data_IF_214799991173
#
_entry.id   IF_214799991173
#
_cell.length_a   1.000
_cell.length_b   1.000
_cell.length_c   1.000
_cell.angle_alpha   90.00
_cell.angle_beta   90.00
_cell.angle_gamma   90.00
#
_symmetry.space_group_name_H-M   'P 1'
#
loop_
_entity.id
_entity.type
_entity.pdbx_description
1 polymer ?
#
# COMPACT_ATOMS: atom_id res chain seq x y z
N UNK A 1 -21.55 17.21 -2.16
CA UNK A 1 -20.95 16.12 -1.32
C UNK A 1 -19.89 15.12 -2.05
N UNK A 2 -18.92 14.44 -1.71
CA UNK A 2 -18.39 13.56 -2.58
C UNK A 2 -18.33 12.44 -1.92
N UNK A 3 -19.10 11.16 -2.29
CA UNK A 3 -19.60 9.70 -2.17
C UNK A 3 -18.15 9.29 -2.11
N UNK A 4 -17.97 8.51 -0.85
CA UNK A 4 -16.98 6.83 -0.98
C UNK A 4 -17.37 6.51 -2.29
N UNK A 5 -16.68 5.94 -3.68
CA UNK A 5 -16.65 5.38 -4.18
C UNK A 5 -15.92 4.38 -5.05
N UNK A 6 -15.95 3.47 -5.70
CA UNK A 6 -15.07 2.57 -6.34
C UNK A 6 -15.55 2.74 -7.70
N UNK A 7 -13.98 3.11 -8.42
CA UNK A 7 -14.85 3.87 -10.12
C UNK A 7 -13.49 2.93 -11.10
N UNK A 8 -14.52 1.79 -11.55
CA UNK A 8 -13.80 0.68 -12.63
C UNK A 8 -13.64 1.57 -13.90
N UNK A 9 -12.65 1.13 -14.67
CA UNK A 9 -12.49 1.98 -16.35
C UNK A 9 -11.95 0.90 -17.25
N UNK A 10 -12.28 1.38 -18.05
CA UNK A 10 -11.49 0.12 -18.65
C UNK A 10 -10.35 0.24 -19.23
N UNK A 11 -9.85 -0.70 -19.02
CA UNK A 11 -8.07 -0.44 -19.49
C UNK A 11 -7.15 0.12 -20.75
N UNK A 12 -7.98 0.16 -21.66
CA UNK A 12 -7.95 1.18 -22.94
C UNK A 12 -8.20 2.32 -23.13
N UNK A 13 -9.00 3.10 -21.76
CA UNK A 13 -9.45 3.83 -21.26
C UNK A 13 -8.43 5.15 -21.92
N UNK A 14 -8.73 5.98 -23.27
CA UNK A 14 -8.40 6.84 -23.43
C UNK A 14 -8.87 8.64 -23.53
N UNK A 15 -9.24 9.42 -22.66
CA UNK A 15 -9.32 10.48 -22.49
C UNK A 15 -10.16 10.50 -20.91
N UNK A 16 -11.35 11.61 -21.44
CA UNK A 16 -12.42 12.09 -20.95
C UNK A 16 -13.60 11.05 -20.96
N UNK A 17 -13.11 9.90 -20.35
CA UNK A 17 -14.33 8.28 -20.78
C UNK A 17 -15.14 7.80 -19.25
N UNK A 18 -16.64 8.08 -19.04
CA UNK A 18 -16.80 7.53 -18.24
C UNK A 18 -16.53 6.05 -17.46
N UNK A 19 -16.82 5.70 -16.50
CA UNK A 19 -16.05 4.60 -15.50
C UNK A 19 -17.14 3.35 -16.09
N UNK A 20 -16.74 2.07 -16.35
CA UNK A 20 -17.63 1.28 -17.37
C UNK A 20 -18.66 0.47 -16.00
N UNK A 21 -18.02 1.03 -14.63
CA UNK A 21 -19.16 0.78 -13.60
C UNK A 21 -18.65 1.10 -12.03
N UNK A 22 -19.15 1.25 -11.30
CA UNK A 22 -18.88 1.93 -10.17
C UNK A 22 -19.62 1.41 -8.75
N UNK A 23 -18.66 1.32 -7.77
CA UNK A 23 -19.38 0.94 -6.55
C UNK A 23 -19.56 1.69 -5.54
N UNK A 24 -20.98 2.69 -5.26
CA UNK A 24 -21.66 3.61 -4.60
C UNK A 24 -22.79 3.44 -3.88
N UNK A 25 -22.80 4.09 -3.04
CA UNK A 25 -24.34 3.86 -2.09
C UNK A 25 -24.17 3.55 -0.67
N UNK A 26 -25.31 3.20 -0.07
CA UNK A 26 -25.43 3.23 1.34
C UNK A 26 -24.79 1.90 1.60
N UNK A 27 -25.50 0.56 0.89
CA UNK A 27 -25.32 -0.69 1.49
C UNK A 27 -23.68 -0.87 1.15
N UNK A 28 -22.95 -0.09 0.15
CA UNK A 28 -21.52 -0.71 0.13
C UNK A 28 -20.69 -0.38 1.35
N UNK A 29 -21.11 0.50 2.24
CA UNK A 29 -20.44 0.50 3.44
C UNK A 29 -19.26 1.38 3.32
N UNK A 30 -18.97 1.43 2.44
CA UNK A 30 -17.60 2.59 1.87
C UNK A 30 -17.37 3.62 2.55
N UNK A 31 -16.52 4.16 3.20
CA UNK A 31 -15.93 5.37 3.59
C UNK A 31 -14.67 6.44 3.10
N UNK A 32 -15.18 7.47 3.21
CA UNK A 32 -14.24 8.35 2.42
C UNK A 32 -12.75 8.48 2.64
N UNK A 33 -12.30 7.48 3.63
CA UNK A 33 -10.62 8.00 4.23
C UNK A 33 -10.26 6.34 3.78
N UNK A 34 -10.47 5.26 2.56
CA UNK A 34 -9.34 4.58 2.59
C UNK A 34 -8.27 4.70 1.79
N UNK A 35 -7.25 4.33 2.04
CA UNK A 35 -6.06 4.53 1.38
C UNK A 35 -5.33 3.32 0.72
N UNK A 36 -6.13 2.40 0.70
CA UNK A 36 -5.77 1.15 -0.23
C UNK A 36 -7.13 0.16 -1.19
N UNK A 37 -6.42 -0.40 -2.01
CA UNK A 37 -7.47 -1.38 -2.83
C UNK A 37 -6.49 -2.63 -2.94
N UNK A 38 -7.18 -3.38 -2.84
CA UNK A 38 -6.53 -4.95 -3.39
C UNK A 38 -7.33 -5.73 -4.18
N UNK A 39 -6.75 -6.22 -5.35
CA UNK A 39 -7.56 -7.00 -6.30
C UNK A 39 -7.24 -8.17 -5.73
N UNK A 40 -8.25 -9.17 -5.95
CA UNK A 40 -7.71 -10.48 -5.96
C UNK A 40 -8.34 -11.15 -7.47
N UNK A 41 -7.18 -11.41 -8.20
CA UNK A 41 -6.99 -12.10 -9.32
C UNK A 41 -7.64 -13.33 -9.27
N UNK A 42 -7.61 -13.92 -8.41
CA UNK A 42 -7.88 -15.33 -8.69
C UNK A 42 -9.28 -15.79 -8.17
N UNK A 43 -9.47 -14.64 -7.17
CA UNK A 43 -11.06 -15.15 -6.67
C UNK A 43 -11.66 -14.06 -7.16
N UNK A 44 -11.74 -13.14 -8.46
CA UNK A 44 -12.37 -11.83 -8.19
C UNK A 44 -12.69 -11.08 -7.54
N UNK A 45 -12.25 -10.75 -6.70
CA UNK A 45 -12.52 -10.07 -5.47
C UNK A 45 -11.85 -8.70 -5.20
N UNK A 46 -12.68 -7.65 -4.34
CA UNK A 46 -11.88 -6.60 -4.47
C UNK A 46 -11.94 -6.02 -2.73
N UNK A 47 -10.82 -6.20 -2.42
CA UNK A 47 -10.65 -5.40 -0.67
C UNK A 47 -10.17 -4.24 -0.61
N UNK A 48 -11.47 -3.21 0.35
CA UNK A 48 -11.43 -1.95 0.89
C UNK A 48 -11.09 -2.40 2.36
N UNK A 49 -10.17 -1.46 3.21
CA UNK A 49 -9.93 -1.04 4.28
C UNK A 49 -11.35 0.02 4.50
N UNK A 50 -11.96 -0.04 5.63
CA UNK A 50 -12.80 0.77 6.26
C UNK A 50 -12.26 1.67 7.84
N UNK A 51 -11.30 2.30 8.01
CA UNK A 51 -10.90 3.12 9.63
C UNK A 51 -11.77 2.93 9.96
N UNK A 52 -12.22 4.21 9.42
CA UNK A 52 -13.28 4.70 10.57
C UNK A 52 -14.71 3.70 11.23
N UNK A 53 -14.94 2.66 10.41
CA UNK A 53 -15.82 1.57 11.18
C UNK A 53 -14.91 0.26 10.96
N UNK A 54 -13.68 0.31 11.55
CA UNK A 54 -12.38 -0.41 12.13
C UNK A 54 -12.98 -1.62 11.50
N UNK A 55 -13.03 -1.73 10.24
CA UNK A 55 -13.26 -3.06 9.24
C UNK A 55 -12.79 -3.41 7.56
N UNK A 56 -12.64 -3.99 6.95
CA UNK A 56 -12.47 -4.70 5.86
C UNK A 56 -13.25 -5.41 5.19
N UNK A 57 -13.68 -4.26 3.89
CA UNK A 57 -14.80 -4.91 3.23
C UNK A 57 -14.04 -5.72 2.35
N UNK A 58 -15.30 -6.86 1.77
CA UNK A 58 -14.82 -7.39 0.38
C UNK A 58 -15.58 -7.62 -0.88
N UNK A 59 -15.55 -7.36 -1.96
CA UNK A 59 -16.78 -7.20 -2.89
C UNK A 59 -16.39 -8.36 -3.64
N UNK A 60 -17.45 -8.73 -4.90
CA UNK A 60 -17.40 -9.72 -5.62
C UNK A 60 -16.06 -8.14 -7.14
N UNK A 61 -15.54 -8.69 -7.76
CA UNK A 61 -14.61 -7.93 -8.61
C UNK A 61 -15.43 -7.54 -9.97
N UNK A 62 -16.94 -8.25 -9.66
CA UNK A 62 -17.81 -7.58 -10.74
C UNK A 62 -18.99 -6.74 -10.32
N UNK A 63 -18.64 -6.24 -9.14
CA UNK A 63 -19.44 -5.66 -8.35
C UNK A 63 -19.54 -4.31 -8.64
N UNK A 64 -20.94 -3.72 -8.66
CA UNK A 64 -21.81 -2.48 -9.48
C UNK A 64 -23.06 -2.09 -8.10
N UNK A 65 -22.85 -0.66 -8.89
CA UNK A 65 -24.06 0.44 -8.13
C UNK A 65 -23.72 0.34 -6.62
N UNK A 66 -24.59 -0.06 -5.57
CA UNK A 66 -25.07 0.05 -4.36
C UNK A 66 -25.19 -1.72 -3.72
N UNK A 67 -24.18 -2.31 -4.49
CA UNK A 67 -24.21 -3.78 -4.17
C UNK A 67 -23.36 -3.63 -2.34
N UNK A 68 -23.93 -4.49 -1.63
CA UNK A 68 -23.02 -4.91 -0.31
C UNK A 68 -22.03 -5.63 -0.48
N UNK A 69 -21.08 -4.99 0.23
CA UNK A 69 -19.91 -6.68 0.65
C UNK A 69 -20.30 -7.87 0.63
N UNK A 70 -19.79 -8.84 0.15
CA UNK A 70 -19.70 -9.97 0.20
C UNK A 70 -19.17 -10.79 1.59
N UNK A 71 -18.46 -10.00 2.36
CA UNK A 71 -17.73 -10.76 3.66
C UNK A 71 -17.67 -8.82 4.28
N UNK A 72 -17.36 -8.78 5.07
CA UNK A 72 -17.00 -8.03 5.92
C UNK A 72 -16.29 -8.59 7.27
N UNK A 73 -15.19 -8.47 7.55
CA UNK A 73 -13.83 -8.46 8.70
C UNK A 73 -14.22 -7.04 10.05
N UNK A 74 -14.84 -7.88 11.03
CA UNK A 74 -15.30 -6.29 11.20
C UNK A 74 -15.74 -6.85 13.17
N UNK A 75 -15.38 -6.02 13.79
CA UNK A 75 -15.75 -6.37 15.37
C UNK A 75 -14.83 -6.34 16.51
N UNK A 76 -14.68 -6.51 17.80
CA UNK A 76 -14.23 -6.06 18.72
C UNK A 76 -12.79 -7.40 18.65
N UNK A 77 -13.26 -8.48 18.54
CA UNK A 77 -12.05 -9.79 17.83
C UNK A 77 -11.50 -9.71 16.85
N UNK A 78 -11.56 -8.41 16.12
CA UNK A 78 -10.62 -8.59 14.63
C UNK A 78 -9.45 -7.61 15.56
N UNK A 79 -9.42 -6.94 16.31
CA UNK A 79 -8.42 -5.91 17.00
C UNK A 79 -7.69 -4.92 15.76
N UNK A 80 -8.70 -4.43 14.48
CA UNK A 80 -8.82 -3.53 14.02
C UNK A 80 -8.88 -2.09 14.81
N UNK A 81 -7.96 -0.98 14.14
CA UNK A 81 -7.53 0.55 14.67
C UNK A 81 -6.54 0.69 13.36
N UNK A 82 -7.04 2.08 13.05
CA UNK A 82 -6.69 2.82 12.37
C UNK A 82 -6.27 2.19 11.18
N UNK A 83 -6.95 0.99 10.70
CA UNK A 83 -6.37 0.33 9.01
C UNK A 83 -6.64 0.66 8.25
N UNK A 84 -5.96 2.06 7.79
CA UNK A 84 -6.11 2.70 6.44
C UNK A 84 -5.23 1.92 5.61
N UNK A 85 -4.84 0.73 5.49
CA UNK A 85 -4.13 0.27 4.27
C UNK A 85 -4.12 -1.35 4.75
N UNK A 86 -3.85 -1.80 2.91
CA UNK A 86 -4.18 -3.51 3.40
C UNK A 86 -3.07 -4.28 2.40
N UNK A 87 -2.74 -5.42 2.69
CA UNK A 87 -1.74 -6.06 1.12
C UNK A 87 -2.36 -7.61 1.22
N UNK A 88 -2.43 -8.13 0.02
CA UNK A 88 -3.34 -9.44 -0.12
C UNK A 88 -1.74 -10.18 -0.73
N UNK A 89 -1.98 -11.52 0.12
CA UNK A 89 -0.82 -12.15 -0.07
C UNK A 89 -2.04 -13.89 -0.98
N UNK A 90 -1.80 -13.60 -1.96
CA UNK A 90 -3.00 -14.38 -3.42
C UNK A 90 -2.02 -15.85 -3.08
N UNK A 91 -0.40 -15.92 -2.59
CA UNK A 91 -0.05 -17.50 -2.32
C UNK A 91 -1.06 -17.40 -1.05
N UNK A 92 -0.74 -17.63 -0.32
CA UNK A 92 -1.38 -18.13 1.15
C UNK A 92 -2.48 -18.06 1.70
N UNK A 93 -2.82 -17.40 1.11
CA UNK A 93 -4.55 -16.68 1.18
C UNK A 93 -4.86 -16.17 2.40
N UNK A 94 -3.61 -14.79 2.57
CA UNK A 94 -3.93 -13.90 3.61
C UNK A 94 -4.36 -12.67 3.62
N UNK A 95 -5.00 -12.19 4.67
CA UNK A 95 -5.08 -10.31 4.19
C UNK A 95 -4.12 -9.72 5.18
N UNK A 96 -2.82 -9.04 4.86
CA UNK A 96 -2.47 -8.24 6.17
C UNK A 96 -2.61 -7.17 5.94
N UNK A 97 -2.50 -6.52 7.03
CA UNK A 97 -3.40 -5.21 7.60
C UNK A 97 -2.89 -4.64 8.87
N UNK A 98 -1.52 -3.48 8.53
CA UNK A 98 -1.36 -2.87 9.35
C UNK A 98 -2.27 -2.16 10.31
N UNK A 99 -2.11 -1.74 11.28
CA UNK A 99 -2.86 -0.71 12.25
C UNK A 99 -1.59 0.02 12.89
N UNK A 100 -2.40 0.87 14.10
CA UNK A 100 -1.16 2.10 14.52
C UNK A 100 -0.03 1.30 15.47
N UNK A 101 -0.12 0.01 15.84
CA UNK A 101 0.65 -0.56 16.76
C UNK A 101 0.76 -1.90 16.33
N UNK A 102 0.40 -2.45 15.06
CA UNK A 102 0.38 -4.19 15.08
C UNK A 102 -0.17 -4.43 13.71
N UNK A 103 0.58 -5.28 13.12
CA UNK A 103 0.68 -5.98 11.53
C UNK A 103 -0.39 -7.12 12.24
N UNK A 104 -1.71 -6.86 11.36
CA UNK A 104 -2.54 -8.30 11.91
C UNK A 104 -2.82 -8.80 10.44
N UNK A 105 -3.12 -10.49 10.58
CA UNK A 105 -2.64 -11.32 9.20
C UNK A 105 -3.86 -11.98 9.57
N UNK A 106 -5.13 -11.85 8.44
CA UNK A 106 -6.63 -12.35 8.71
C UNK A 106 -6.59 -13.42 7.71
N UNK A 107 -6.71 -14.60 7.43
CA UNK A 107 -7.77 -15.52 6.33
C UNK A 107 -8.08 -14.90 5.48
N UNK A 108 -7.95 -14.75 4.29
CA UNK A 108 -8.87 -14.27 2.99
C UNK A 108 -10.50 -14.84 2.83
N UNK A 109 -10.73 -15.59 3.62
CA UNK A 109 -12.24 -16.19 3.37
C UNK A 109 -12.71 -15.65 4.84
N UNK A 110 -12.03 -15.07 5.58
CA UNK A 110 -12.13 -13.99 6.77
C UNK A 110 -13.99 -13.47 6.99
N UNK A 111 -14.66 -13.98 7.57
CA UNK A 111 -15.56 -12.90 7.74
C UNK A 111 -16.61 -12.41 9.32
N UNK A 112 -17.18 -11.68 9.42
CA UNK A 112 -17.45 -11.33 10.57
C UNK A 112 -16.59 -10.77 11.79
N UNK A 113 -17.08 -11.39 13.26
CA UNK A 113 -16.09 -10.24 13.88
C UNK A 113 -14.97 -12.03 14.31
N UNK A 114 -13.60 -11.65 14.13
CA UNK A 114 -12.84 -12.81 13.81
C UNK A 114 -11.70 -12.66 13.95
N UNK A 115 -10.60 -13.25 14.94
CA UNK A 115 -9.51 -13.51 15.44
C UNK A 115 -8.89 -12.99 14.01
N UNK A 116 -7.49 -12.25 13.82
CA UNK A 116 -6.45 -12.51 13.14
C UNK A 116 -5.75 -14.20 13.32
N UNK A 117 -5.13 -14.66 12.34
CA UNK A 117 -4.23 -16.04 12.37
C UNK A 117 -3.18 -15.96 13.30
N UNK A 118 -2.47 -14.35 13.21
CA UNK A 118 -1.19 -13.63 13.44
C UNK A 118 -1.40 -12.36 14.01
N UNK A 119 -0.95 -11.79 15.09
CA UNK A 119 -0.53 -11.02 15.15
C UNK A 119 0.55 -10.22 15.29
N UNK A 120 1.43 -9.59 14.97
CA UNK A 120 2.85 -8.69 14.94
C UNK A 120 2.79 -7.90 15.81
N UNK A 121 3.12 -7.80 17.01
CA UNK A 121 2.67 -6.05 17.94
C UNK A 121 3.75 -6.56 19.35
N UNK A 122 4.21 -5.75 19.90
CA UNK A 122 5.17 -5.12 21.32
C UNK A 122 6.15 -4.50 20.80
N UNK A 123 6.94 -3.97 21.93
CA UNK A 123 7.54 -2.83 21.89
C UNK A 123 9.14 -3.73 20.58
N UNK A 124 9.32 -4.97 20.74
CA UNK A 124 10.64 -5.40 19.98
C UNK A 124 10.24 -4.72 18.51
N UNK A 125 8.83 -4.95 18.34
CA UNK A 125 8.71 -4.63 16.70
C UNK A 125 8.77 -3.58 16.72
N UNK A 126 8.86 -2.24 17.04
CA UNK A 126 8.99 -0.99 16.82
C UNK A 126 7.68 -0.47 16.22
N UNK A 127 7.13 -1.06 16.14
CA UNK A 127 5.71 -0.68 14.85
C UNK A 127 5.51 0.57 15.61
N UNK A 128 4.71 1.50 15.18
CA UNK A 128 4.59 3.07 15.26
C UNK A 128 4.00 3.93 14.26
N UNK A 129 2.71 3.76 14.32
CA UNK A 129 1.85 4.18 12.95
C UNK A 129 2.26 3.95 11.60
N UNK A 130 2.13 2.53 11.79
CA UNK A 130 1.74 1.41 10.45
C UNK A 130 1.35 1.84 9.79
N UNK A 131 1.92 2.75 8.40
CA UNK A 131 1.62 2.96 7.15
C UNK A 131 2.39 1.85 5.49
N UNK A 132 1.80 1.94 4.56
CA UNK A 132 2.02 1.66 3.63
C UNK A 132 2.47 -0.22 4.18
N UNK A 133 1.96 -1.01 3.08
CA UNK A 133 2.28 -2.46 3.46
C UNK A 133 2.70 -3.28 2.31
N UNK A 134 3.12 -3.88 1.96
CA UNK A 134 3.97 -4.97 0.74
C UNK A 134 4.23 -6.34 1.30
N UNK A 135 3.83 -7.44 0.73
CA UNK A 135 4.04 -8.28 1.04
C UNK A 135 4.64 -9.20 -0.27
N UNK A 136 6.32 -10.17 0.20
CA UNK A 136 6.33 -11.02 -0.47
C UNK A 136 6.43 -12.17 -0.52
N UNK A 137 5.44 -13.18 -0.96
CA UNK A 137 4.85 -14.36 -0.28
C UNK A 137 6.08 -14.94 -0.76
N UNK A 138 7.27 -15.45 -2.01
CA UNK A 138 8.01 -15.68 -2.42
C UNK A 138 9.10 -15.83 -2.18
N UNK A 139 9.37 -14.61 -1.35
CA UNK A 139 10.99 -14.49 -0.28
C UNK A 139 10.42 -14.36 1.25
N UNK A 140 9.59 -14.66 1.27
CA UNK A 140 8.46 -14.67 2.39
C UNK A 140 8.90 -13.36 3.30
N UNK A 141 8.48 -11.59 3.02
CA UNK A 141 8.79 -11.01 3.72
C UNK A 141 7.18 -10.13 3.54
N UNK A 142 7.10 -9.54 4.83
CA UNK A 142 5.86 -8.36 4.55
C UNK A 142 7.12 -6.54 4.97
N UNK A 143 6.78 -6.21 4.07
CA UNK A 143 7.67 -4.25 4.28
C UNK A 143 6.25 -3.81 4.83
N UNK A 144 6.80 -2.69 5.87
CA UNK A 144 6.13 -1.84 6.24
C UNK A 144 6.17 -0.22 6.32
N UNK A 145 5.39 0.66 6.06
CA UNK A 145 6.13 1.81 6.37
C UNK A 145 6.03 2.08 7.73
N UNK A 146 6.57 3.23 8.83
CA UNK A 146 7.02 3.33 9.70
C UNK A 146 7.13 4.72 10.37
N UNK A 147 6.48 5.20 11.11
CA UNK A 147 6.80 6.30 11.97
C UNK A 147 8.14 7.29 12.83
N UNK A 148 8.30 6.08 13.48
CA UNK A 148 9.09 5.76 14.45
C UNK A 148 9.60 4.41 14.71
N UNK A 149 11.22 4.18 14.44
CA UNK A 149 11.81 4.97 13.49
C UNK A 149 11.33 5.46 12.44
N UNK A 150 11.16 6.30 11.80
CA UNK A 150 11.40 6.90 10.70
C UNK A 150 11.88 5.94 9.69
N UNK A 151 11.39 4.96 8.78
CA UNK A 151 11.80 4.20 7.64
C UNK A 151 11.14 3.53 7.14
N UNK A 152 11.17 2.10 6.94
CA UNK A 152 10.79 0.82 6.62
C UNK A 152 11.13 -0.26 7.15
N UNK A 153 10.41 -0.61 7.78
CA UNK A 153 10.29 -2.21 8.68
C UNK A 153 10.29 -3.32 7.72
N UNK A 154 11.37 -4.50 8.02
CA UNK A 154 11.03 -5.75 7.20
C UNK A 154 11.06 -6.90 8.17
N UNK A 155 9.51 -7.57 8.03
CA UNK A 155 9.05 -8.53 9.15
C UNK A 155 9.56 -9.87 8.11
N UNK A 156 9.42 -11.12 8.60
CA UNK A 156 9.11 -12.35 8.13
C UNK A 156 7.60 -12.11 7.60
N UNK A 157 7.47 -12.70 6.30
CA UNK A 157 5.79 -13.43 6.56
C UNK A 157 5.32 -14.16 7.51
N UNK A 158 5.61 -15.14 8.37
CA UNK A 158 5.40 -15.99 9.08
C UNK A 158 5.75 -15.25 10.76
N UNK A 159 5.97 -14.54 11.02
CA UNK A 159 6.23 -13.65 12.39
C UNK A 159 4.88 -13.48 12.76
N UNK A 160 5.15 -14.02 14.18
CA UNK A 160 4.10 -13.51 15.47
C UNK A 160 4.79 -13.23 16.61
N UNK A 161 3.73 -12.27 17.38
CA UNK A 161 3.99 -11.82 18.94
C UNK A 161 4.67 -10.63 18.16
N UNK A 162 5.40 -10.29 19.88
CA UNK A 162 6.69 -9.31 20.16
C UNK A 162 8.23 -9.78 19.29
N UNK A 163 8.34 -10.32 18.37
CA UNK A 163 9.15 -9.93 17.43
C UNK A 163 10.00 -9.11 16.63
N UNK A 164 11.51 -8.42 16.69
CA UNK A 164 12.12 -7.89 16.15
C UNK A 164 12.00 -7.57 14.94
N UNK A 165 11.93 -6.74 13.81
CA UNK A 165 12.18 -6.50 12.20
C UNK A 165 13.67 -7.20 11.88
N UNK A 166 13.66 -8.03 11.02
CA UNK A 166 14.79 -8.66 10.35
C UNK A 166 15.36 -7.38 9.60
N UNK A 167 15.11 -6.68 9.29
CA UNK A 167 15.69 -5.47 8.86
C UNK A 167 15.19 -4.11 8.93
N UNK A 168 15.58 -2.67 9.32
CA UNK A 168 14.96 -1.24 9.11
C UNK A 168 15.95 -1.07 8.57
N UNK A 169 15.62 -0.26 7.35
CA UNK A 169 15.80 0.76 6.06
C UNK A 169 15.36 2.20 6.75
N UNK A 170 16.31 2.77 7.51
CA UNK A 170 15.90 4.16 8.33
C UNK A 170 17.16 4.47 8.21
N UNK A 171 17.08 6.53 8.58
CA UNK A 171 18.55 7.23 8.62
C UNK A 171 18.37 8.71 7.36
N UNK A 172 19.01 9.26 7.76
CA UNK A 172 19.19 10.20 6.60
C UNK A 172 19.56 10.00 5.45
N UNK A 173 20.58 9.16 4.83
CA UNK A 173 20.65 8.77 3.44
C UNK A 173 19.72 8.24 3.27
N UNK A 174 18.71 7.13 3.33
CA UNK A 174 17.50 6.67 3.15
C UNK A 174 16.56 7.89 2.08
N UNK A 175 16.82 9.11 3.20
CA UNK A 175 16.14 9.78 2.60
C UNK A 175 14.34 10.00 3.02
N UNK A 176 13.79 8.76 3.43
CA UNK A 176 12.80 8.45 3.70
C UNK A 176 11.67 9.44 5.05
N UNK A 177 10.96 10.32 4.54
CA UNK A 177 10.20 10.98 5.74
C UNK A 177 8.65 10.57 5.64
N UNK A 178 7.93 10.14 4.71
CA UNK A 178 6.62 9.76 5.12
C UNK A 178 6.29 8.61 3.83
N UNK A 179 6.93 7.54 4.50
CA UNK A 179 6.39 6.66 3.76
C UNK A 179 4.60 6.28 3.55
N UNK A 180 4.28 5.88 1.81
CA UNK A 180 2.96 5.78 1.47
C UNK A 180 2.55 4.60 0.68
N UNK A 181 2.96 4.10 -0.54
CA UNK A 181 2.47 3.36 -1.20
C UNK A 181 3.88 2.53 -1.71
N UNK A 182 3.76 1.12 -1.30
CA UNK A 182 4.49 -0.02 -1.50
C UNK A 182 4.20 -0.80 -2.35
N UNK A 183 4.81 -1.69 -3.02
CA UNK A 183 5.10 -2.51 -4.22
C UNK A 183 6.40 -3.37 -4.19
N UNK A 184 6.66 -4.53 -4.14
CA UNK A 184 7.35 -5.55 -4.63
C UNK A 184 7.56 -5.98 -5.56
N UNK A 185 9.12 -6.31 -6.24
CA UNK A 185 9.32 -7.06 -7.07
C UNK A 185 10.43 -8.72 -6.66
N UNK A 186 9.50 -9.42 -6.24
CA UNK A 186 10.26 -10.41 -5.86
C UNK A 186 11.47 -11.16 -6.52
N UNK A 187 11.55 -11.33 -7.46
CA UNK A 187 12.85 -11.68 -8.18
C UNK A 187 14.00 -10.85 -8.16
N UNK A 188 13.77 -9.45 -7.83
CA UNK A 188 14.78 -8.70 -7.75
C UNK A 188 15.26 -8.34 -5.94
N UNK A 189 14.43 -9.08 -5.50
CA UNK A 189 14.43 -8.73 -3.95
C UNK A 189 14.30 -7.24 -3.74
N UNK A 190 13.78 -6.20 -4.46
CA UNK A 190 13.69 -4.92 -4.74
C UNK A 190 12.30 -4.46 -4.04
N UNK A 191 11.69 -3.85 -3.04
CA UNK A 191 10.70 -2.45 -2.75
C UNK A 191 10.53 -1.79 -3.27
N UNK A 192 9.52 -0.78 -3.96
CA UNK A 192 9.33 0.74 -4.47
C UNK A 192 8.14 1.21 -3.31
N UNK A 193 9.35 2.15 -2.89
CA UNK A 193 8.42 3.39 -2.17
C UNK A 193 7.68 4.33 -2.29
N UNK A 194 6.62 5.02 -2.56
CA UNK A 194 6.70 6.37 -2.55
C UNK A 194 6.63 7.18 -1.28
N UNK A 195 7.39 8.10 -1.10
CA UNK A 195 8.35 8.97 0.01
C UNK A 195 7.30 10.48 -0.28
N UNK A 196 6.56 10.41 0.87
CA UNK A 196 5.52 12.11 0.62
C UNK A 196 6.59 13.17 1.60
N UNK A 197 7.31 14.51 0.96
CA UNK A 197 7.97 15.43 1.76
C UNK A 197 7.50 15.76 2.40
N UNK A 198 8.65 16.76 3.29
CA UNK A 198 7.88 16.91 5.03
C UNK A 198 6.93 18.09 5.03
N UNK A 199 6.02 18.37 5.47
CA UNK A 199 5.07 19.07 5.56
C UNK A 199 4.08 19.64 4.19
N UNK A 200 3.89 18.79 3.87
CA UNK A 200 3.27 19.04 1.99
C UNK A 200 2.20 19.66 2.14
N UNK A 201 2.69 20.66 1.45
CA UNK A 201 1.69 21.94 0.91
C UNK A 201 1.10 22.04 -0.45
N UNK A 202 0.05 22.31 -0.76
CA UNK A 202 -0.92 22.07 -2.12
C UNK A 202 0.32 22.58 -3.25
N UNK A 203 1.33 23.62 -2.90
CA UNK A 203 1.73 24.69 -3.85
C UNK A 203 3.02 24.65 -3.83
N UNK A 204 3.86 23.63 -3.04
CA UNK A 204 5.72 24.27 -2.99
C UNK A 204 6.70 23.03 -3.03
N UNK A 205 6.29 22.02 -3.03
CA UNK A 205 7.28 20.91 -2.85
C UNK A 205 7.24 19.90 -3.73
N UNK A 206 7.79 20.87 -5.38
CA UNK A 206 7.99 20.36 -6.24
C UNK A 206 9.46 19.50 -6.53
N UNK A 207 9.94 18.31 -6.44
CA UNK A 207 11.05 17.66 -6.43
C UNK A 207 11.66 16.97 -4.98
N UNK A 208 10.92 17.62 -4.14
CA UNK A 208 11.08 17.02 -3.08
C UNK A 208 10.80 15.50 -2.26
N UNK A 209 9.16 15.14 -2.83
CA UNK A 209 9.12 13.97 -3.14
C UNK A 209 9.41 13.08 -3.98
N UNK A 210 9.63 11.83 -4.18
CA UNK A 210 10.04 10.84 -4.52
C UNK A 210 9.51 9.48 -4.58
N UNK A 211 9.81 8.37 -5.66
CA UNK A 211 9.57 7.51 -4.96
C UNK A 211 11.00 6.52 -5.46
N UNK A 212 11.26 5.67 -4.17
CA UNK A 212 12.32 5.24 -3.98
C UNK A 212 12.46 3.87 -4.21
N UNK A 213 13.85 3.30 -4.88
CA UNK A 213 13.51 1.54 -4.87
C UNK A 213 14.86 1.10 -3.97
N UNK A 214 14.48 0.48 -3.22
CA UNK A 214 15.55 -0.29 -2.41
C UNK A 214 15.48 -2.17 -2.44
N UNK A 215 16.87 -2.59 -1.75
CA UNK A 215 16.75 -3.98 -1.52
C UNK A 215 16.06 -3.98 -0.39
N UNK A 216 14.77 -4.93 -0.06
CA UNK A 216 14.11 -5.06 1.26
C UNK A 216 15.43 -5.82 1.99
N UNK A 217 16.36 -6.22 1.33
CA UNK A 217 17.85 -7.07 2.55
C UNK A 217 18.56 -6.16 2.89
N UNK A 218 17.95 -4.43 2.51
CA UNK A 218 19.27 -3.29 2.83
C UNK A 218 18.97 -3.04 4.69
N UNK A 219 20.04 -3.06 5.22
CA UNK A 219 20.03 -2.75 6.60
C UNK A 219 20.46 -1.50 7.04
N UNK A 220 20.08 -0.37 8.34
CA UNK A 220 20.57 0.62 8.35
C UNK A 220 20.18 1.79 7.61
N UNK A 221 21.25 2.63 7.33
CA UNK A 221 21.07 4.22 6.93
C UNK A 221 21.55 3.88 5.40
N UNK A 222 21.03 3.33 4.39
CA UNK A 222 21.31 2.82 2.85
C UNK A 222 20.55 3.58 2.46
N UNK A 223 20.90 4.64 1.14
CA UNK A 223 20.53 5.50 0.31
C UNK A 223 19.72 4.49 -0.85
N UNK A 224 18.25 4.74 -1.64
CA UNK A 224 17.96 4.38 -2.66
C UNK A 224 18.82 3.71 -3.48
N UNK A 225 18.93 2.71 -4.21
CA UNK A 225 19.46 2.38 -5.37
C UNK A 225 18.89 2.89 -6.19
N UNK A 226 17.45 3.49 -6.63
CA UNK A 226 17.10 4.16 -7.63
C UNK A 226 16.31 5.08 -7.45
N UNK A 227 15.88 6.18 -7.63
CA UNK A 227 15.07 7.10 -7.43
C UNK A 227 14.31 7.67 -8.80
N UNK A 228 13.11 8.37 -8.77
CA UNK A 228 12.29 8.89 -9.43
C UNK A 228 11.95 10.38 -8.31
N UNK A 229 12.98 11.36 -8.76
CA UNK A 229 12.86 12.38 -8.14
C UNK A 229 13.66 13.48 -9.31
N UNK A 230 13.04 14.69 -8.51
CA UNK A 230 13.25 16.11 -9.35
C UNK A 230 12.09 16.72 -9.86
N UNK A 231 12.36 18.19 -10.33
CA UNK A 231 10.99 19.16 -10.43
C UNK A 231 10.08 18.75 -11.95
N UNK A 232 10.68 17.93 -12.57
CA UNK A 232 10.46 17.60 -13.91
C UNK A 232 9.29 16.16 -13.75
N UNK A 233 9.60 15.06 -12.51
CA UNK A 233 8.46 14.03 -12.40
C UNK A 233 7.56 15.03 -12.37
N UNK A 234 6.87 16.12 -11.63
CA UNK A 234 5.73 16.68 -10.76
C UNK A 234 5.44 15.79 -10.11
N UNK A 235 5.71 14.91 -9.39
CA UNK A 235 5.35 14.50 -7.56
C UNK A 235 5.84 15.56 -6.95
N UNK A 236 4.64 15.87 -6.60
CA UNK A 236 4.10 16.31 -5.23
C UNK A 236 3.76 15.63 -3.79
N UNK A 237 2.84 14.91 -3.95
CA UNK A 237 2.44 14.05 -2.81
C UNK A 237 1.91 12.64 -3.47
N UNK A 238 2.98 11.53 -3.55
CA UNK A 238 2.50 10.21 -4.06
C UNK A 238 1.81 9.73 -2.82
N UNK A 239 1.15 9.13 -3.41
CA UNK A 239 0.60 7.65 -2.49
C UNK A 239 0.81 6.35 -2.82
N UNK A 240 -0.22 5.99 -3.52
CA UNK A 240 -0.24 4.47 -4.23
C UNK A 240 1.00 4.50 -5.34
N UNK A 241 1.76 3.02 -5.30
CA UNK A 241 2.37 2.63 -6.49
C UNK A 241 2.08 1.33 -6.84
N UNK A 242 1.68 0.58 -7.90
CA UNK A 242 1.95 -0.43 -8.91
C UNK A 242 2.39 -0.79 -9.75
N UNK A 243 2.77 -1.56 -10.28
CA UNK A 243 3.46 -2.61 -11.00
C UNK A 243 3.04 -3.54 -11.87
N UNK A 244 3.15 -2.86 -13.34
CA UNK A 244 2.84 -3.70 -14.66
C UNK A 244 4.10 -4.40 -14.90
N UNK A 245 4.27 -5.64 -14.64
CA UNK A 245 5.54 -6.78 -14.76
C UNK A 245 5.71 -7.16 -16.33
N UNK A 246 4.51 -6.65 -16.99
CA UNK A 246 4.33 -7.36 -18.55
C UNK A 246 5.15 -5.99 -19.41
N UNK A 247 4.51 -5.09 -19.08
CA UNK A 247 5.30 -3.77 -19.85
C UNK A 247 6.24 -3.26 -19.00
N UNK A 248 6.84 -3.55 -18.12
CA UNK A 248 7.83 -3.01 -17.50
C UNK A 248 7.57 -1.30 -16.60
N UNK A 249 7.06 -1.68 -16.34
CA UNK A 249 6.43 0.00 -15.77
C UNK A 249 6.09 0.10 -14.65
N UNK A 250 6.28 1.37 -14.02
CA UNK A 250 5.85 1.97 -12.56
C UNK A 250 4.78 2.88 -12.31
N UNK A 251 3.24 2.49 -12.18
CA UNK A 251 2.28 3.66 -11.52
C UNK A 251 2.57 4.24 -10.50
N UNK A 252 1.94 5.39 -10.46
CA UNK A 252 2.01 6.60 -9.43
C UNK A 252 0.91 7.25 -9.15
N UNK A 253 0.44 7.51 -8.40
CA UNK A 253 -0.88 8.16 -8.09
C UNK A 253 -0.44 9.05 -7.17
N UNK A 254 -0.84 10.56 -7.57
CA UNK A 254 -0.42 11.98 -6.70
C UNK A 254 -1.61 12.60 -6.07
N UNK A 255 -1.83 12.81 -5.15
CA UNK A 255 -3.10 13.40 -4.98
C UNK A 255 -3.44 15.08 -4.86
N UNK A 256 -2.13 15.77 -5.21
CA UNK A 256 -2.17 17.00 -5.39
C UNK A 256 -1.91 17.45 -6.45
N UNK A 257 -1.31 16.64 -7.71
CA UNK A 257 -1.34 16.84 -9.13
C UNK A 257 -3.03 16.30 -9.65
N UNK A 258 -3.52 15.18 -8.88
CA UNK A 258 -4.58 14.38 -9.36
C UNK A 258 -4.53 13.86 -10.62
N UNK A 259 -3.09 13.34 -11.01
CA UNK A 259 -2.61 12.74 -11.67
C UNK A 259 -1.76 11.14 -11.56
N UNK A 260 -2.05 10.51 -12.46
CA UNK A 260 -1.65 8.80 -12.76
C UNK A 260 -0.21 9.32 -13.34
N UNK A 261 0.88 8.43 -12.80
CA UNK A 261 2.21 8.71 -13.84
C UNK A 261 2.19 7.75 -13.92
N UNK A 262 2.71 6.99 -15.49
CA UNK A 262 3.54 5.75 -15.57
C UNK A 262 5.08 6.13 -16.20
N UNK A 263 6.01 5.40 -15.41
CA UNK A 263 7.09 5.56 -15.51
C UNK A 263 8.23 3.89 -15.76
N UNK A 264 8.70 3.72 -16.97
CA UNK A 264 9.41 2.82 -17.57
C UNK A 264 10.66 2.47 -16.57
N UNK A 265 10.47 1.20 -15.93
CA UNK A 265 11.40 0.75 -14.97
C UNK A 265 13.19 0.18 -15.78
N UNK A 266 12.85 -0.02 -16.96
CA UNK A 266 14.09 -0.11 -17.37
C UNK A 266 14.99 1.33 -17.47
N UNK A 267 14.49 2.23 -17.52
CA UNK A 267 15.05 3.39 -17.57
C UNK A 267 15.76 3.90 -16.25
N UNK A 268 14.65 3.37 -15.20
CA UNK A 268 14.84 4.06 -14.16
C UNK A 268 16.79 3.47 -13.73
N UNK A 269 16.29 2.03 -13.78
CA UNK A 269 17.81 0.86 -13.36
C UNK A 269 19.21 1.40 -14.34
N UNK A 270 19.07 2.08 -15.49
CA UNK A 270 19.63 1.92 -16.52
C UNK A 270 20.75 3.20 -15.72
N UNK A 271 20.41 4.16 -14.88
CA UNK A 271 20.54 5.55 -14.29
C UNK A 271 20.48 6.61 -15.33
N UNK A 272 20.72 8.29 -15.11
CA UNK A 272 20.35 9.34 -16.01
C UNK A 272 21.61 8.78 -17.31
N UNK A 273 20.52 8.66 -18.67
CA UNK A 273 21.46 8.89 -19.95
C UNK A 273 22.21 10.04 -19.92
N UNK A 274 23.22 10.74 -20.09
CA UNK A 274 23.91 11.73 -19.90
C UNK A 274 24.00 12.52 -21.26
#
# INVERSE_FOLDING_TARGET
MANPRIAIFARLANGNVAPVRVIEGGHTRLSRTSHAIAFDEKNDEILVPNPLAEAVLVFRGNASGDEAPIRTIQGPHTFLQDNDELALDSVHDEIIVPTRQAVLVFSRTANGDVAPLRIIAGPKTRLNRARGVAVDPVNNIIAIGNSDPQGILIFNRTDEGDVPPRSIISGPKTGIYAPKGFTIIPERKELIATIEARGVQVSRNLGESFVGIWNYTDNGDIPPKATIKGETTMLIAPRGAALDFKHQEIFVIDKIQNAFFAYSWEKILQGPQR
#
